data_IF_782924296072
#
_entry.id   IF_782924296072
#
_cell.length_a   1.000
_cell.length_b   1.000
_cell.length_c   1.000
_cell.angle_alpha   90.00
_cell.angle_beta   90.00
_cell.angle_gamma   90.00
#
_symmetry.space_group_name_H-M   'P 1'
#
loop_
_entity.id
_entity.type
_entity.pdbx_description
1 polymer ?
#
# COMPACT_ATOMS: atom_id res chain seq x y z
N UNK A 1 -14.55 28.96 13.47
CA UNK A 1 -13.40 27.81 14.38
C UNK A 1 -11.93 28.58 15.24
N UNK A 2 -11.95 28.00 15.66
CA UNK A 2 -11.96 29.11 16.79
C UNK A 2 -10.38 29.06 16.41
N UNK A 3 -9.30 30.32 16.69
CA UNK A 3 -8.18 30.13 16.77
C UNK A 3 -6.78 28.69 17.12
N UNK A 4 -7.54 28.90 18.45
CA UNK A 4 -6.66 27.70 19.24
C UNK A 4 -6.89 26.54 18.85
N UNK A 5 -8.24 26.10 18.29
CA UNK A 5 -8.11 25.13 17.50
C UNK A 5 -7.22 24.85 15.83
N UNK A 6 -7.26 25.74 15.54
CA UNK A 6 -6.18 25.85 14.62
C UNK A 6 -4.66 25.69 15.18
N UNK A 7 -4.30 26.59 15.93
CA UNK A 7 -2.95 25.87 16.55
C UNK A 7 -2.43 24.95 17.17
N UNK A 8 -3.93 23.98 17.49
CA UNK A 8 -3.42 23.04 18.47
C UNK A 8 -3.06 21.60 16.80
N UNK A 9 -4.41 21.79 15.44
CA UNK A 9 -3.90 20.88 14.54
C UNK A 9 -3.08 21.38 13.64
N UNK A 10 -2.55 22.64 13.19
CA UNK A 10 -1.01 22.73 13.18
C UNK A 10 0.23 22.19 14.01
N UNK A 11 0.20 22.79 15.35
CA UNK A 11 0.70 21.72 16.17
C UNK A 11 1.32 20.46 15.38
N UNK A 12 -0.12 19.54 15.72
CA UNK A 12 -0.26 18.32 14.88
C UNK A 12 0.39 17.96 13.94
N UNK A 13 0.11 18.32 12.80
CA UNK A 13 0.69 18.27 11.17
C UNK A 13 1.92 18.79 11.39
N UNK A 14 2.44 19.27 12.35
CA UNK A 14 3.76 19.92 12.29
C UNK A 14 4.78 18.58 13.27
N UNK A 15 4.28 18.27 14.53
CA UNK A 15 4.45 17.12 14.92
C UNK A 15 4.52 15.60 14.00
N UNK A 16 3.61 15.63 12.53
CA UNK A 16 3.33 13.98 11.87
C UNK A 16 4.79 14.85 10.83
N UNK A 17 4.92 15.83 10.32
CA UNK A 17 6.09 16.35 9.60
C UNK A 17 7.15 16.01 9.95
N UNK A 18 7.91 16.45 11.56
CA UNK A 18 9.06 15.99 12.09
C UNK A 18 8.90 14.74 12.29
N UNK A 19 8.22 14.07 12.68
CA UNK A 19 7.74 12.55 13.01
C UNK A 19 8.32 11.74 11.75
N UNK A 20 7.25 12.03 10.56
CA UNK A 20 8.03 11.74 9.38
C UNK A 20 8.94 11.89 8.82
N UNK A 21 9.50 12.75 9.09
CA UNK A 21 11.13 13.47 8.80
C UNK A 21 12.28 12.79 9.38
N UNK A 22 11.67 12.55 10.82
CA UNK A 22 12.62 11.61 11.75
C UNK A 22 12.86 10.27 11.38
N UNK A 23 11.42 9.51 11.35
CA UNK A 23 11.73 8.56 10.98
C UNK A 23 11.84 7.48 9.59
N UNK A 24 11.79 8.43 8.22
CA UNK A 24 12.52 8.26 7.37
C UNK A 24 13.98 8.14 7.20
N UNK A 25 14.60 8.98 8.54
CA UNK A 25 16.22 8.81 8.86
C UNK A 25 16.31 7.79 9.61
N UNK A 26 15.26 7.29 10.46
CA UNK A 26 16.03 6.54 11.73
C UNK A 26 15.75 4.91 11.66
N UNK A 27 15.16 4.65 10.86
CA UNK A 27 13.91 3.24 10.93
C UNK A 27 14.17 1.95 10.11
N UNK A 28 15.99 2.29 9.56
CA UNK A 28 16.01 0.96 8.84
C UNK A 28 16.40 -0.35 9.79
N UNK A 29 16.63 -0.28 11.11
CA UNK A 29 17.44 -1.48 11.54
C UNK A 29 16.24 -2.15 12.52
N UNK A 30 15.30 -1.80 13.40
CA UNK A 30 13.93 -2.43 14.17
C UNK A 30 12.77 -3.11 13.25
N UNK A 31 12.35 -3.13 11.87
CA UNK A 31 11.64 -3.57 11.48
C UNK A 31 11.62 -5.21 10.36
N UNK A 32 13.27 -5.05 10.10
CA UNK A 32 13.48 -6.69 9.55
C UNK A 32 12.95 -7.60 9.92
N UNK A 33 12.52 -7.99 11.42
CA UNK A 33 12.51 -8.70 11.90
C UNK A 33 11.36 -9.05 12.35
N UNK A 34 10.03 -8.53 12.10
CA UNK A 34 8.58 -8.79 12.99
C UNK A 34 7.97 -8.43 11.68
N UNK A 35 7.42 -8.25 10.67
CA UNK A 35 6.81 -7.82 9.42
C UNK A 35 6.63 -9.36 8.95
N UNK A 36 7.23 -10.57 8.50
CA UNK A 36 7.22 -11.58 7.79
C UNK A 36 7.31 -12.54 8.90
N UNK A 37 6.36 -13.75 8.47
CA UNK A 37 6.46 -15.24 9.37
C UNK A 37 7.38 -16.23 8.34
N UNK A 38 7.20 -16.11 6.78
CA UNK A 38 7.74 -17.10 5.86
C UNK A 38 9.83 -17.03 5.66
N UNK A 39 10.51 -18.07 5.77
CA UNK A 39 11.78 -17.83 5.24
C UNK A 39 11.64 -17.49 3.38
N UNK A 40 12.61 -16.40 2.90
CA UNK A 40 13.03 -16.63 1.53
C UNK A 40 13.33 -17.53 1.04
N UNK A 41 13.56 -17.68 -0.01
CA UNK A 41 14.09 -19.09 -0.64
C UNK A 41 14.90 -18.58 -1.82
N UNK A 42 16.16 -19.55 -2.44
CA UNK A 42 16.40 -19.24 -3.73
C UNK A 42 15.99 -20.25 -4.79
N UNK A 43 15.21 -19.23 -5.62
CA UNK A 43 14.89 -20.21 -6.82
C UNK A 43 15.49 -21.12 -7.53
N UNK A 44 16.93 -21.38 -7.59
CA UNK A 44 17.90 -22.19 -8.11
C UNK A 44 17.68 -22.33 -9.85
N UNK A 45 17.51 -20.85 -10.32
CA UNK A 45 17.32 -20.42 -11.35
C UNK A 45 18.67 -20.15 -12.39
N UNK A 46 19.26 -20.73 -13.38
CA UNK A 46 20.44 -20.85 -13.86
C UNK A 46 20.38 -19.51 -14.55
N UNK A 47 19.31 -19.55 -15.48
CA UNK A 47 18.85 -18.79 -16.45
C UNK A 47 17.40 -18.51 -16.14
N UNK A 48 17.10 -17.27 -16.65
CA UNK A 48 15.31 -16.65 -16.26
C UNK A 48 15.08 -16.01 -17.90
N UNK A 49 13.42 -16.26 -17.82
CA UNK A 49 13.02 -14.99 -18.81
C UNK A 49 12.44 -14.06 -18.17
N UNK A 50 12.26 -12.76 -18.40
CA UNK A 50 12.75 -11.62 -17.93
C UNK A 50 11.28 -10.67 -18.66
N UNK A 51 10.12 -10.46 -18.20
CA UNK A 51 9.72 -9.11 -18.52
C UNK A 51 9.65 -8.60 -17.59
N UNK A 52 9.70 -7.08 -18.56
CA UNK A 52 9.05 -5.56 -17.48
C UNK A 52 8.23 -5.05 -18.27
N UNK A 53 7.69 -4.41 -17.19
CA UNK A 53 6.35 -3.71 -17.58
C UNK A 53 6.82 -2.29 -16.52
N UNK A 54 6.97 -1.17 -17.43
CA UNK A 54 7.70 0.22 -16.82
C UNK A 54 6.85 1.16 -17.54
N UNK A 55 6.17 2.39 -16.48
CA UNK A 55 5.93 3.32 -17.10
C UNK A 55 7.32 4.76 -17.34
N UNK A 56 7.15 4.67 -18.66
CA UNK A 56 8.13 5.81 -19.49
C UNK A 56 8.33 7.11 -18.99
N UNK A 57 7.31 7.54 -18.50
CA UNK A 57 7.15 8.93 -17.39
C UNK A 57 7.90 9.15 -15.92
N UNK A 58 8.03 8.11 -15.87
CA UNK A 58 9.33 8.12 -14.65
C UNK A 58 10.70 8.66 -14.94
N UNK A 59 10.47 9.88 -14.27
CA UNK A 59 12.26 10.30 -14.58
C UNK A 59 13.41 8.83 -14.79
N UNK A 60 13.41 8.04 -13.88
CA UNK A 60 14.26 7.18 -13.99
C UNK A 60 14.58 6.39 -15.10
N UNK A 61 13.39 5.98 -15.83
CA UNK A 61 12.95 4.76 -16.04
C UNK A 61 13.53 4.65 -17.82
N UNK A 62 14.29 5.23 -18.08
CA UNK A 62 15.06 5.04 -19.29
C UNK A 62 17.12 4.45 -18.20
N UNK A 63 17.34 4.89 -17.52
CA UNK A 63 18.45 4.65 -16.29
C UNK A 63 18.12 3.05 -15.67
N UNK A 64 16.59 2.76 -15.47
CA UNK A 64 16.40 1.49 -15.14
C UNK A 64 16.41 0.25 -16.30
N UNK A 65 15.66 0.56 -17.47
CA UNK A 65 15.93 0.09 -18.42
C UNK A 65 17.31 -0.68 -19.04
N UNK A 66 18.17 0.56 -19.15
CA UNK A 66 19.87 0.37 -19.14
C UNK A 66 20.54 -0.52 -17.95
N UNK A 67 20.19 -0.63 -16.97
CA UNK A 67 20.62 -0.99 -15.87
C UNK A 67 19.89 -2.65 -16.29
N UNK A 68 18.85 -2.63 -16.17
CA UNK A 68 18.04 -4.23 -16.73
C UNK A 68 18.64 -5.02 -17.72
N UNK A 69 18.46 -4.39 -18.49
CA UNK A 69 19.63 -5.19 -20.00
C UNK A 69 21.08 -5.38 -19.53
N UNK A 70 21.26 -4.41 -19.13
CA UNK A 70 23.42 -4.69 -18.81
C UNK A 70 23.39 -5.34 -17.94
N UNK A 71 22.60 -5.92 -16.64
CA UNK A 71 22.50 -7.13 -15.63
C UNK A 71 21.76 -8.27 -16.21
N UNK A 72 21.15 -8.56 -17.34
CA UNK A 72 20.83 -9.57 -17.71
C UNK A 72 21.81 -9.87 -19.07
N UNK A 73 22.57 -9.25 -19.70
CA UNK A 73 23.43 -9.79 -20.28
C UNK A 73 24.52 -10.27 -19.28
N UNK A 74 25.17 -9.62 -18.61
CA UNK A 74 26.14 -9.54 -17.80
C UNK A 74 26.09 -11.31 -16.84
N UNK A 75 24.70 -11.47 -16.89
CA UNK A 75 24.63 -12.63 -16.51
C UNK A 75 24.54 -14.17 -17.72
N UNK A 76 24.47 -13.86 -18.64
CA UNK A 76 24.31 -14.56 -20.08
C UNK A 76 22.94 -14.82 -20.23
N UNK A 77 21.88 -13.77 -19.49
CA UNK A 77 20.40 -14.25 -20.62
C UNK A 77 20.07 -13.94 -21.32
N UNK A 78 18.90 -14.09 -21.96
CA UNK A 78 18.37 -12.99 -22.92
C UNK A 78 17.92 -11.89 -22.66
N UNK A 79 17.74 -11.13 -23.92
CA UNK A 79 17.76 -9.71 -23.26
C UNK A 79 15.88 -9.96 -22.81
N UNK A 80 15.98 -8.62 -21.90
CA UNK A 80 14.54 -8.89 -21.31
C UNK A 80 13.47 -8.21 -22.40
N UNK A 81 12.17 -8.23 -22.37
CA UNK A 81 11.00 -7.86 -23.21
C UNK A 81 10.64 -7.16 -22.38
N UNK A 82 10.36 -5.66 -23.16
CA UNK A 82 9.88 -4.34 -22.93
C UNK A 82 8.51 -4.16 -22.58
N UNK A 83 7.56 -3.66 -22.04
CA UNK A 83 6.15 -3.28 -22.10
C UNK A 83 6.10 -2.00 -21.24
N UNK A 84 5.84 -0.87 -22.41
CA UNK A 84 5.82 0.29 -21.77
C UNK A 84 4.35 0.47 -21.40
N UNK A 85 3.47 1.06 -20.04
CA UNK A 85 2.68 1.44 -19.57
C UNK A 85 2.30 2.93 -20.60
N UNK A 86 1.00 3.15 -20.48
CA UNK A 86 0.10 4.44 -21.19
C UNK A 86 -0.17 5.02 -20.12
N UNK A 87 -0.96 6.13 -20.08
CA UNK A 87 -2.09 6.90 -19.17
C UNK A 87 -3.00 6.32 -19.08
N UNK A 88 -3.85 5.60 -20.13
CA UNK A 88 -5.22 5.02 -20.23
C UNK A 88 -5.21 3.39 -20.02
N UNK A 89 -3.85 2.93 -19.92
CA UNK A 89 -3.70 1.33 -19.48
C UNK A 89 -1.96 1.89 -18.59
N UNK A 90 -2.62 1.50 -17.48
CA UNK A 90 -1.56 1.79 -16.49
C UNK A 90 -0.71 0.41 -16.04
N UNK A 91 -1.08 -0.51 -17.20
CA UNK A 91 -0.20 -1.94 -17.52
C UNK A 91 -1.22 -3.09 -17.62
N UNK A 92 -2.55 -3.20 -17.77
CA UNK A 92 -3.48 -4.70 -18.00
C UNK A 92 -3.35 -4.89 -19.76
N UNK A 93 -3.30 -4.30 -20.78
CA UNK A 93 -2.57 -5.15 -21.66
C UNK A 93 -1.24 -5.68 -21.86
N UNK A 94 -0.52 -4.61 -21.51
CA UNK A 94 0.62 -4.91 -21.09
C UNK A 94 1.26 -6.64 -20.29
N UNK A 95 0.40 -6.72 -19.43
CA UNK A 95 0.72 -7.87 -18.61
C UNK A 95 0.33 -8.66 -19.44
N UNK A 96 -1.00 -9.13 -20.01
CA UNK A 96 -1.79 -10.16 -20.70
C UNK A 96 -0.46 -10.67 -21.52
N UNK A 97 0.10 -9.32 -22.57
CA UNK A 97 1.47 -9.57 -23.59
C UNK A 97 2.24 -10.24 -23.01
N UNK A 98 2.95 -9.64 -21.90
CA UNK A 98 3.96 -10.45 -20.75
C UNK A 98 3.92 -11.75 -20.83
N UNK A 99 2.49 -12.12 -19.76
CA UNK A 99 2.42 -13.25 -19.68
C UNK A 99 2.06 -14.53 -20.40
N UNK A 100 1.71 -14.28 -21.71
CA UNK A 100 2.13 -14.70 -23.30
C UNK A 100 3.74 -15.03 -23.31
N UNK A 101 4.53 -14.64 -22.87
CA UNK A 101 6.01 -14.85 -23.29
C UNK A 101 6.46 -16.21 -22.30
N UNK A 102 5.68 -16.00 -21.03
CA UNK A 102 5.68 -17.32 -19.82
C UNK A 102 6.69 -17.07 -19.27
N UNK A 103 7.14 -15.62 -18.91
CA UNK A 103 8.27 -15.32 -17.64
C UNK A 103 8.69 -15.58 -16.67
N UNK A 104 9.66 -16.21 -16.21
CA UNK A 104 10.58 -16.66 -14.68
C UNK A 104 10.11 -15.58 -13.78
N UNK A 105 9.78 -14.32 -14.30
CA UNK A 105 9.72 -12.78 -13.49
C UNK A 105 9.62 -12.05 -14.39
N UNK A 106 8.49 -10.89 -13.87
CA UNK A 106 8.00 -9.78 -14.53
C UNK A 106 8.59 -8.95 -13.34
N UNK A 107 9.49 -7.87 -13.99
CA UNK A 107 9.60 -6.71 -13.30
C UNK A 107 8.70 -5.76 -13.40
N UNK A 108 8.56 -4.92 -12.45
CA UNK A 108 7.86 -3.43 -12.47
C UNK A 108 8.46 -2.28 -11.97
N UNK A 109 8.32 -1.59 -13.24
CA UNK A 109 9.28 -0.47 -12.86
C UNK A 109 8.05 1.16 -13.12
N UNK A 110 7.22 1.44 -11.71
CA UNK A 110 6.27 2.63 -12.10
C UNK A 110 6.09 2.97 -10.73
N UNK A 111 4.88 3.31 -10.18
CA UNK A 111 4.20 4.21 -9.12
C UNK A 111 3.49 2.96 -8.71
N UNK A 112 2.76 2.98 -7.66
CA UNK A 112 2.07 2.45 -6.27
C UNK A 112 0.49 1.70 -7.47
N UNK A 113 0.34 2.57 -8.21
CA UNK A 113 -1.27 2.19 -8.92
C UNK A 113 -0.84 0.92 -10.37
N UNK A 114 0.82 1.45 -11.01
CA UNK A 114 1.25 0.17 -11.60
C UNK A 114 1.86 -0.89 -11.01
N UNK A 115 1.75 -1.10 -10.25
CA UNK A 115 2.63 -2.10 -8.70
C UNK A 115 1.19 -2.63 -8.48
N UNK A 116 -0.13 -2.21 -8.61
CA UNK A 116 -1.18 -2.93 -8.17
C UNK A 116 -1.83 -3.80 -9.30
N UNK A 117 -1.80 -3.28 -10.46
CA UNK A 117 -1.70 -3.34 -12.09
C UNK A 117 -1.20 -4.79 -11.83
N UNK A 118 -0.11 -4.77 -11.76
CA UNK A 118 0.54 -6.14 -12.16
C UNK A 118 0.70 -7.11 -10.84
N UNK A 119 0.64 -6.48 -9.84
CA UNK A 119 0.42 -7.64 -9.00
C UNK A 119 -0.76 -8.51 -8.63
N UNK A 120 -1.96 -7.62 -9.25
CA UNK A 120 -3.18 -8.37 -9.58
C UNK A 120 -3.02 -9.40 -10.97
N UNK A 121 -2.26 -8.97 -11.58
CA UNK A 121 -2.21 -10.33 -12.97
C UNK A 121 -1.36 -11.30 -12.30
N UNK A 122 -0.52 -10.84 -11.62
CA UNK A 122 0.41 -12.29 -11.26
C UNK A 122 -0.11 -13.00 -9.68
N UNK A 123 -1.62 -12.41 -9.00
CA UNK A 123 -1.44 -13.15 -7.82
C UNK A 123 -2.61 -14.48 -8.36
N UNK A 124 -1.72 -15.74 -7.55
CA UNK A 124 -1.84 -17.16 -7.16
C UNK A 124 -0.93 -17.59 -8.87
N UNK A 125 -0.11 -16.97 -9.19
CA UNK A 125 0.69 -17.50 -10.14
C UNK A 125 1.90 -17.63 -10.05
N UNK A 126 2.74 -18.77 -10.53
CA UNK A 126 4.08 -19.01 -10.22
C UNK A 126 5.22 -17.89 -10.48
N UNK A 127 4.62 -16.91 -11.22
CA UNK A 127 5.77 -15.73 -11.62
C UNK A 127 5.94 -15.05 -10.75
N UNK A 128 6.98 -14.68 -10.84
CA UNK A 128 7.59 -13.84 -9.59
C UNK A 128 7.71 -11.98 -9.91
N UNK A 129 7.36 -11.42 -8.70
CA UNK A 129 7.29 -10.17 -9.59
C UNK A 129 8.65 -9.73 -8.32
N UNK A 130 9.01 -8.38 -9.43
CA UNK A 130 10.28 -7.62 -9.36
C UNK A 130 9.84 -6.37 -8.77
N UNK A 131 10.60 -5.74 -8.07
CA UNK A 131 9.77 -4.35 -8.01
C UNK A 131 11.22 -3.41 -8.52
N UNK A 132 10.92 -2.56 -9.13
CA UNK A 132 11.90 -1.17 -9.76
C UNK A 132 10.85 0.25 -9.24
N UNK A 133 11.07 0.64 -7.48
CA UNK A 133 10.98 1.81 -7.69
C UNK A 133 10.93 3.01 -8.03
N UNK A 134 10.32 3.75 -8.91
CA UNK A 134 10.53 4.51 -9.36
C UNK A 134 9.14 5.83 -9.41
N UNK A 135 8.09 5.36 -8.62
CA UNK A 135 7.23 6.05 -7.92
C UNK A 135 7.74 7.15 -6.83
N UNK A 136 6.48 7.65 -5.86
CA UNK A 136 6.96 8.91 -4.58
C UNK A 136 6.75 8.01 -4.13
N UNK A 137 5.71 7.31 -3.70
CA UNK A 137 5.50 6.61 -2.58
C UNK A 137 5.93 5.29 -2.90
N UNK A 138 6.16 4.63 -3.46
CA UNK A 138 6.84 3.32 -3.28
C UNK A 138 6.02 2.29 -2.37
N UNK A 139 5.30 2.21 -1.61
CA UNK A 139 4.94 1.83 -0.67
C UNK A 139 4.55 0.33 0.10
N UNK A 140 5.04 -0.34 -1.12
CA UNK A 140 5.23 -2.06 -1.50
C UNK A 140 6.77 -2.17 -1.23
N UNK A 141 7.45 -1.84 -1.86
CA UNK A 141 8.73 -1.89 -1.71
C UNK A 141 9.38 -1.66 -0.60
N UNK A 142 8.89 -0.03 -0.05
CA UNK A 142 9.15 0.11 1.43
C UNK A 142 8.90 -0.74 2.78
N UNK A 143 7.88 -1.51 2.32
CA UNK A 143 7.35 -2.78 3.36
C UNK A 143 8.44 -4.19 3.34
N UNK A 144 8.89 -4.43 1.96
CA UNK A 144 9.67 -4.98 1.54
C UNK A 144 11.19 -4.47 2.12
N UNK A 145 11.51 -3.53 2.81
CA UNK A 145 13.10 -3.02 2.72
C UNK A 145 13.83 -2.95 1.80
N UNK A 146 13.34 -2.33 0.22
CA UNK A 146 14.39 -1.92 -0.61
C UNK A 146 14.85 -0.92 -0.57
N UNK A 147 15.80 -0.85 -0.82
CA UNK A 147 16.30 0.37 -1.00
C UNK A 147 15.85 1.35 -1.84
N UNK A 148 14.86 2.40 -1.95
CA UNK A 148 14.03 3.09 -3.00
C UNK A 148 15.05 4.36 -3.58
N UNK A 149 16.26 4.44 -3.09
CA UNK A 149 16.98 5.76 -3.78
C UNK A 149 18.03 4.51 -4.53
N UNK A 150 18.11 3.17 -4.25
CA UNK A 150 19.05 2.83 -4.95
C UNK A 150 18.84 1.76 -6.51
N UNK A 151 18.67 2.37 -7.25
CA UNK A 151 18.07 1.55 -8.39
C UNK A 151 18.99 0.31 -9.32
N UNK A 152 19.93 0.54 -8.45
CA UNK A 152 21.15 -0.67 -9.16
C UNK A 152 20.74 -1.87 -8.12
N UNK A 153 20.76 -1.29 -6.79
CA UNK A 153 20.79 -2.50 -5.80
C UNK A 153 18.90 -3.01 -5.61
N UNK A 154 18.10 -2.23 -6.09
CA UNK A 154 16.86 -2.97 -6.68
C UNK A 154 16.60 -3.40 -7.61
N UNK A 155 17.20 -3.19 -8.73
CA UNK A 155 17.12 -3.97 -10.04
C UNK A 155 18.29 -5.44 -9.44
N UNK A 156 18.96 -5.03 -9.37
CA UNK A 156 20.11 -6.82 -8.59
C UNK A 156 19.29 -7.97 -7.83
N UNK A 157 18.40 -6.93 -6.82
CA UNK A 157 17.33 -7.76 -5.99
C UNK A 157 16.21 -8.12 -6.91
N UNK A 158 15.04 -7.43 -7.60
CA UNK A 158 14.47 -7.97 -8.41
C UNK A 158 14.64 -8.72 -9.37
N UNK A 159 16.03 -9.37 -9.91
CA UNK A 159 16.43 -10.03 -11.00
C UNK A 159 17.35 -11.25 -9.99
N UNK A 160 17.75 -10.98 -9.12
CA UNK A 160 18.89 -12.14 -8.67
C UNK A 160 18.40 -12.63 -6.97
N UNK A 161 17.31 -11.72 -6.72
CA UNK A 161 17.36 -12.10 -4.97
C UNK A 161 16.39 -13.27 -4.99
N UNK A 162 16.10 -13.65 -3.58
CA UNK A 162 15.20 -14.61 -3.43
C UNK A 162 13.58 -14.44 -3.38
N UNK A 163 13.17 -15.44 -3.42
CA UNK A 163 11.17 -15.67 -3.58
C UNK A 163 11.44 -15.68 -1.78
N UNK A 164 9.79 -14.95 -2.23
CA UNK A 164 8.93 -15.05 -1.02
C UNK A 164 7.37 -14.61 -1.40
N UNK A 165 6.56 -16.21 -1.12
CA UNK A 165 5.06 -15.20 -1.49
C UNK A 165 4.50 -14.62 0.07
N UNK A 166 3.74 -13.59 -0.43
CA UNK A 166 3.44 -12.56 0.54
C UNK A 166 1.56 -12.68 0.00
N UNK A 167 1.21 -12.20 0.97
CA UNK A 167 -0.55 -11.52 0.77
C UNK A 167 -0.90 -10.86 0.26
N UNK A 168 -1.92 -10.99 -0.86
CA UNK A 168 -2.40 -9.82 -1.04
C UNK A 168 -3.87 -9.51 -0.61
N UNK A 169 -4.63 -8.51 -0.75
CA UNK A 169 -6.02 -8.31 -0.66
C UNK A 169 -6.98 -7.84 -1.61
N UNK A 170 -7.69 -8.81 -1.44
CA UNK A 170 -9.63 -8.13 -2.46
C UNK A 170 -10.15 -7.64 -1.83
N UNK A 171 -10.65 -6.02 -2.47
CA UNK A 171 -11.88 -5.20 -1.82
C UNK A 171 -12.71 -5.21 -2.73
N UNK A 172 -14.23 -5.95 -2.47
CA UNK A 172 -14.83 -5.87 -3.16
C UNK A 172 -16.05 -4.77 -3.25
N UNK A 173 -16.35 -3.32 -3.89
CA UNK A 173 -17.21 -2.81 -3.71
C UNK A 173 -18.12 -2.38 -3.95
N UNK A 174 -19.51 -2.15 -3.34
CA UNK A 174 -20.63 -2.01 -3.86
C UNK A 174 -21.18 -0.95 -3.68
N UNK A 175 -22.30 -0.12 -4.54
CA UNK A 175 -22.91 1.37 -4.32
C UNK A 175 -23.99 0.80 -4.88
N UNK A 176 -25.09 0.62 -3.74
CA UNK A 176 -26.69 0.26 -4.01
C UNK A 176 -27.52 1.35 -4.86
N UNK A 177 -27.13 2.25 -4.54
CA UNK A 177 -27.62 3.87 -4.88
C UNK A 177 -27.28 3.86 -5.97
N UNK A 178 -26.04 3.64 -6.83
CA UNK A 178 -26.01 3.78 -8.40
C UNK A 178 -26.28 2.59 -9.18
N UNK A 179 -26.01 1.55 -8.58
CA UNK A 179 -25.86 0.24 -8.90
C UNK A 179 -24.24 -0.23 -8.80
N UNK A 180 -23.19 0.42 -9.02
CA UNK A 180 -21.69 0.50 -9.14
C UNK A 180 -21.36 -0.62 -8.25
N UNK A 181 -20.71 -1.75 -9.04
CA UNK A 181 -19.87 -3.06 -8.45
C UNK A 181 -18.40 -2.72 -9.23
N UNK A 182 -17.26 -2.86 -8.31
CA UNK A 182 -15.70 -3.20 -8.73
C UNK A 182 -14.98 -3.94 -7.58
N UNK A 183 -14.32 -4.72 -7.95
CA UNK A 183 -13.82 -5.85 -7.39
C UNK A 183 -12.14 -5.32 -7.54
N UNK A 184 -11.01 -5.38 -6.64
CA UNK A 184 -9.90 -4.38 -6.51
C UNK A 184 -8.38 -5.62 -5.93
N UNK A 185 -7.83 -6.13 -6.04
CA UNK A 185 -6.70 -5.77 -5.23
C UNK A 185 -5.88 -5.09 -4.78
N UNK A 186 -5.24 -4.85 -3.58
CA UNK A 186 -4.42 -3.74 -3.10
C UNK A 186 -2.89 -4.67 -2.12
N UNK A 187 -2.25 -4.23 -2.06
CA UNK A 187 -0.81 -4.43 -1.53
C UNK A 187 -0.46 -4.25 0.00
N UNK A 188 -0.73 -2.89 0.86
CA UNK A 188 -0.30 -2.11 1.76
C UNK A 188 -1.54 -2.08 2.44
N UNK A 189 -2.65 -0.74 1.68
CA UNK A 189 -3.49 -0.73 2.61
C UNK A 189 -4.95 0.15 1.68
N UNK A 190 -5.98 -0.45 1.92
CA UNK A 190 -6.94 -0.29 1.89
C UNK A 190 -8.09 1.29 2.86
N UNK A 191 -8.95 1.10 2.36
CA UNK A 191 -10.35 2.47 3.19
C UNK A 191 -11.26 2.39 3.43
N UNK A 192 -11.94 2.76 4.02
CA UNK A 192 -13.27 3.41 3.79
C UNK A 192 -13.61 4.33 5.19
N UNK A 193 -14.24 5.78 4.27
CA UNK A 193 -14.80 7.25 5.22
C UNK A 193 -13.71 8.21 4.85
N UNK A 194 -12.94 8.90 6.23
CA UNK A 194 -12.16 10.17 6.02
C UNK A 194 -10.83 10.33 5.46
N UNK A 195 -10.36 8.83 5.58
CA UNK A 195 -9.09 8.43 4.24
C UNK A 195 -9.20 8.43 3.68
N UNK A 196 -10.40 8.32 2.46
CA UNK A 196 -10.55 8.38 1.36
C UNK A 196 -11.35 9.81 0.75
N UNK A 197 -11.67 10.44 1.47
CA UNK A 197 -12.58 11.77 1.63
C UNK A 197 -11.05 12.64 1.30
N UNK A 198 -10.27 12.60 2.11
CA UNK A 198 -8.79 13.19 1.88
C UNK A 198 -8.10 13.00 0.92
N UNK A 199 -8.18 12.05 0.44
CA UNK A 199 -7.16 11.38 -1.13
C UNK A 199 -8.33 12.25 -2.33
N UNK A 200 -9.48 12.30 -2.31
CA UNK A 200 -10.70 12.85 -2.92
C UNK A 200 -10.37 14.41 -3.39
N UNK A 201 -10.07 15.12 -2.00
CA UNK A 201 -9.90 16.47 -2.58
C UNK A 201 -8.51 17.11 -2.29
N UNK A 202 -7.71 16.55 -2.72
CA UNK A 202 -6.02 16.43 -3.36
C UNK A 202 -5.71 17.15 -4.78
N UNK A 203 -5.23 18.61 -4.87
CA UNK A 203 -5.18 19.34 -5.69
C UNK A 203 -3.71 18.84 -6.26
N UNK A 204 -3.95 18.37 -7.90
CA UNK A 204 -3.37 17.62 -8.04
C UNK A 204 -1.78 18.49 -8.12
N UNK A 205 -1.38 19.58 -8.25
CA UNK A 205 -0.53 20.77 -8.12
C UNK A 205 0.23 20.12 -7.00
N UNK A 206 0.16 20.06 -5.60
CA UNK A 206 0.38 19.95 -4.49
C UNK A 206 0.89 18.55 -4.51
N UNK A 207 0.52 17.29 -5.32
CA UNK A 207 1.08 16.11 -5.33
C UNK A 207 2.78 16.13 -5.84
N UNK A 208 2.98 17.27 -7.01
CA UNK A 208 4.35 17.26 -7.60
C UNK A 208 5.54 17.83 -6.68
N UNK A 209 4.85 18.68 -5.80
CA UNK A 209 5.99 19.79 -5.15
C UNK A 209 6.42 19.00 -3.60
N UNK A 210 5.60 18.27 -3.07
CA UNK A 210 6.01 18.29 -1.45
C UNK A 210 6.04 16.94 -0.98
N UNK A 211 5.57 15.84 -1.68
CA UNK A 211 5.07 14.64 -1.21
C UNK A 211 4.15 14.16 -0.24
N UNK A 212 4.48 13.37 0.68
CA UNK A 212 3.63 12.91 1.72
C UNK A 212 2.95 14.01 2.91
N UNK A 213 3.46 15.21 2.60
CA UNK A 213 3.18 16.14 3.10
C UNK A 213 1.94 17.19 2.76
N UNK A 214 1.34 16.55 1.42
CA UNK A 214 0.20 17.62 1.02
C UNK A 214 -0.86 16.53 1.71
N UNK A 215 -0.88 15.39 2.23
CA UNK A 215 -1.56 14.78 2.85
C UNK A 215 -1.82 15.00 4.45
N UNK A 216 -1.36 16.51 4.71
CA UNK A 216 -1.40 16.95 6.22
C UNK A 216 -2.39 17.91 5.81
N UNK A 217 -2.10 18.66 4.86
CA UNK A 217 -3.15 19.59 4.65
C UNK A 217 -4.66 19.34 4.31
N UNK A 218 -4.80 18.15 3.44
CA UNK A 218 -6.32 17.95 2.98
C UNK A 218 -6.73 17.03 4.19
N UNK A 219 -5.64 15.84 4.96
CA UNK A 219 -5.85 15.36 5.79
C UNK A 219 -6.49 16.60 7.44
N UNK A 220 -5.98 17.62 7.39
CA UNK A 220 -6.98 18.58 8.48
C UNK A 220 -7.90 19.44 8.24
N UNK A 221 -7.80 19.61 7.26
CA UNK A 221 -9.59 20.11 6.31
C UNK A 221 -10.78 19.12 7.06
N UNK A 222 -10.93 17.72 6.42
CA UNK A 222 -11.44 16.68 6.82
C UNK A 222 -11.38 16.03 8.72
N UNK A 223 -10.18 16.66 9.68
CA UNK A 223 -10.45 16.46 10.93
C UNK A 223 -11.92 16.64 11.44
N UNK A 224 -12.58 17.81 11.42
CA UNK A 224 -13.92 18.52 11.91
C UNK A 224 -15.13 17.53 10.75
N UNK A 225 -15.08 16.31 10.91
CA UNK A 225 -15.75 15.81 10.36
C UNK A 225 -17.03 15.31 11.40
N UNK A 226 -17.97 14.83 10.73
CA UNK A 226 -19.28 13.63 11.53
C UNK A 226 -19.02 12.10 11.61
N UNK A 227 -18.84 11.88 12.86
CA UNK A 227 -18.55 10.41 13.06
C UNK A 227 -20.09 9.67 11.92
N UNK A 228 -20.02 8.68 11.18
CA UNK A 228 -20.98 7.81 10.14
C UNK A 228 -20.94 6.21 11.08
N UNK A 229 -22.40 5.99 11.12
CA UNK A 229 -22.76 4.59 11.69
C UNK A 229 -22.54 3.86 10.57
N UNK A 230 -22.09 2.55 11.04
CA UNK A 230 -21.81 1.54 10.18
C UNK A 230 -21.69 -0.07 10.72
N UNK A 231 -22.30 -0.73 9.78
CA UNK A 231 -22.14 -2.16 10.55
C UNK A 231 -20.66 -3.11 10.38
N UNK A 232 -20.16 -3.55 11.00
CA UNK A 232 -19.00 -4.41 10.66
C UNK A 232 -19.53 -5.64 11.27
N UNK A 233 -18.79 -7.10 10.48
CA UNK A 233 -18.28 -8.48 10.47
C UNK A 233 -17.01 -8.57 10.42
N UNK A 234 -16.64 -9.32 11.70
CA UNK A 234 -15.29 -9.69 11.00
C UNK A 234 -15.12 -11.35 11.13
N UNK A 235 -14.51 -12.21 9.74
CA UNK A 235 -14.79 -13.47 9.68
C UNK A 235 -15.76 -14.33 10.12
N UNK A 236 -17.03 -13.69 9.69
CA UNK A 236 -18.39 -14.41 9.62
C UNK A 236 -19.12 -13.69 10.99
N UNK A 237 -18.45 -13.18 11.86
CA UNK A 237 -19.21 -12.91 13.34
C UNK A 237 -20.14 -12.10 12.95
N UNK A 238 -21.17 -11.95 14.43
CA UNK A 238 -22.49 -11.02 14.10
C UNK A 238 -21.82 -9.71 13.83
N UNK A 239 -22.67 -8.82 13.59
CA UNK A 239 -22.49 -7.79 12.95
C UNK A 239 -22.79 -6.88 13.98
N UNK A 240 -21.64 -5.93 14.08
CA UNK A 240 -21.28 -4.86 15.41
C UNK A 240 -21.36 -3.70 14.52
N UNK A 241 -22.51 -2.55 15.47
CA UNK A 241 -22.59 -1.36 15.00
C UNK A 241 -21.64 -0.41 15.20
N UNK A 242 -21.07 0.21 15.04
CA UNK A 242 -20.10 1.32 15.08
C UNK A 242 -20.27 2.56 14.82
N UNK A 243 -19.95 3.43 15.41
CA UNK A 243 -19.83 5.29 14.86
C UNK A 243 -18.12 5.57 14.32
N UNK A 244 -18.01 6.00 13.49
CA UNK A 244 -16.45 5.73 13.11
C UNK A 244 -16.29 6.82 12.15
N UNK A 245 -14.93 7.26 12.47
CA UNK A 245 -14.44 8.18 10.87
C UNK A 245 -14.09 7.42 9.96
N UNK A 246 -13.08 6.54 10.19
CA UNK A 246 -12.90 5.54 8.65
C UNK A 246 -12.35 3.96 9.73
N UNK A 247 -12.79 2.98 8.69
CA UNK A 247 -12.17 1.90 8.92
C UNK A 247 -10.66 1.74 7.90
N UNK A 248 -9.19 1.42 8.17
CA UNK A 248 -8.72 1.24 7.43
C UNK A 248 -8.47 -0.51 7.66
N UNK A 249 -7.81 -1.10 6.27
CA UNK A 249 -7.61 -2.48 6.06
C UNK A 249 -5.61 -2.56 5.89
N UNK A 250 -4.86 -3.14 6.81
CA UNK A 250 -3.83 -2.96 6.42
C UNK A 250 -3.17 -4.00 6.14
N UNK A 251 -2.52 -4.61 4.92
CA UNK A 251 -1.79 -5.84 5.00
C UNK A 251 -0.40 -5.19 4.85
N UNK A 252 0.27 -4.49 5.35
CA UNK A 252 1.26 -4.05 6.08
C UNK A 252 1.75 -2.78 7.07
N UNK A 253 2.78 -2.87 7.41
CA UNK A 253 2.67 -1.74 8.83
C UNK A 253 2.87 -0.68 8.15
N UNK A 254 3.64 -0.59 7.25
CA UNK A 254 4.27 0.79 7.00
C UNK A 254 3.57 1.51 5.83
N UNK A 255 3.41 3.10 6.40
CA UNK A 255 2.64 3.67 5.67
C UNK A 255 3.75 4.96 4.88
N UNK A 256 2.84 5.29 4.03
CA UNK A 256 3.78 7.00 3.37
C UNK A 256 4.52 7.50 4.54
N UNK A 257 5.18 8.22 4.23
CA UNK A 257 6.36 9.17 5.00
C UNK A 257 6.84 8.32 6.16
N UNK A 258 7.15 7.09 6.17
CA UNK A 258 7.86 6.22 6.38
C UNK A 258 7.35 5.85 8.15
N UNK A 259 6.19 6.09 8.48
CA UNK A 259 5.43 6.26 9.61
C UNK A 259 4.82 4.27 9.60
N UNK A 260 5.76 4.31 10.90
CA UNK A 260 5.62 2.67 11.64
C UNK A 260 4.01 2.43 12.32
N UNK A 261 2.87 2.67 11.44
CA UNK A 261 1.34 2.64 11.24
C UNK A 261 0.69 1.65 12.37
N UNK A 262 1.59 0.44 11.85
CA UNK A 262 0.92 -1.06 13.00
C UNK A 262 2.19 -1.73 12.92
N UNK A 263 2.74 -2.02 14.04
CA UNK A 263 4.09 -2.45 13.86
C UNK A 263 4.57 -3.96 14.24
N UNK A 264 3.25 -4.46 14.38
CA UNK A 264 2.84 -6.21 14.49
C UNK A 264 2.43 -6.49 13.16
N UNK A 265 2.29 -5.59 12.04
CA UNK A 265 1.92 -6.31 10.92
C UNK A 265 2.68 -7.11 10.20
N UNK A 266 1.78 -8.37 9.68
CA UNK A 266 3.31 -9.06 9.25
C UNK A 266 2.33 -8.91 7.57
N UNK A 267 3.37 -9.23 6.53
CA UNK A 267 2.67 -9.13 5.07
C UNK A 267 2.33 -11.15 4.23
N UNK A 268 2.79 -11.93 5.35
CA UNK A 268 2.70 -13.44 5.03
C UNK A 268 1.46 -14.08 5.76
N UNK A 269 0.87 -13.64 7.09
CA UNK A 269 0.37 -14.41 8.15
C UNK A 269 -0.82 -14.92 8.11
N UNK A 270 -1.64 -14.46 6.64
CA UNK A 270 -2.87 -14.79 6.08
C UNK A 270 -4.04 -13.82 6.74
N UNK A 271 -4.03 -12.89 7.70
CA UNK A 271 -4.47 -11.62 8.46
C UNK A 271 -4.48 -10.08 8.10
N UNK A 272 -5.26 -9.65 8.13
CA UNK A 272 -5.56 -8.16 7.72
C UNK A 272 -5.15 -7.52 9.52
N UNK A 273 -4.90 -6.43 9.26
CA UNK A 273 -4.76 -5.20 10.69
C UNK A 273 -6.22 -4.23 10.04
N UNK A 274 -7.27 -4.40 10.25
CA UNK A 274 -8.71 -3.71 10.62
C UNK A 274 -8.29 -2.35 11.77
N UNK A 275 -8.06 -1.06 11.26
CA UNK A 275 -7.82 -0.30 12.34
C UNK A 275 -9.08 0.11 12.04
N UNK A 276 -10.29 0.15 13.23
CA UNK A 276 -11.46 0.97 13.28
C UNK A 276 -11.22 2.29 14.06
N UNK A 277 -11.38 3.08 13.24
CA UNK A 277 -11.04 4.49 13.83
C UNK A 277 -12.14 5.71 14.34
N UNK A 278 -12.06 6.33 15.76
CA UNK A 278 -13.11 6.82 15.83
C UNK A 278 -13.13 8.44 16.40
N UNK A 279 -12.04 9.00 16.52
CA UNK A 279 -12.19 10.31 17.21
C UNK A 279 -13.29 11.74 17.05
N UNK A 280 -13.39 11.89 17.92
CA UNK A 280 -14.78 12.87 18.25
C UNK A 280 -14.26 14.48 18.28
N UNK A 281 -12.99 14.28 18.58
CA UNK A 281 -12.44 16.01 18.91
C UNK A 281 -10.79 16.19 17.74
N UNK A 282 -10.09 17.12 17.52
CA UNK A 282 -8.88 17.35 17.48
C UNK A 282 -8.30 16.88 18.81
N UNK A 283 -8.47 17.09 19.92
CA UNK A 283 -7.88 16.29 21.20
C UNK A 283 -7.83 14.35 20.99
N UNK A 284 -8.84 13.99 20.41
CA UNK A 284 -9.13 12.90 20.05
C UNK A 284 -7.87 12.35 18.59
N UNK A 285 -7.72 13.12 17.40
CA UNK A 285 -6.66 13.32 16.88
C UNK A 285 -5.33 13.09 17.45
N UNK A 286 -5.30 14.42 18.32
CA UNK A 286 -3.76 13.97 18.97
C UNK A 286 -3.53 12.78 20.17
N UNK A 287 -4.69 11.99 20.62
CA UNK A 287 -4.88 11.25 21.68
C UNK A 287 -4.17 9.96 20.51
N UNK A 288 -4.90 10.06 19.01
CA UNK A 288 -4.83 8.82 18.25
C UNK A 288 -2.96 8.86 17.46
N UNK A 289 -2.62 10.23 17.33
CA UNK A 289 -1.54 10.28 17.17
C UNK A 289 -0.42 9.72 18.05
N UNK A 290 -0.74 10.09 19.40
CA UNK A 290 0.46 9.89 20.46
C UNK A 290 0.31 7.96 20.39
N UNK A 291 -0.84 7.09 20.46
CA UNK A 291 -0.82 6.09 20.64
C UNK A 291 0.33 5.47 19.49
N UNK A 292 0.13 5.82 17.75
CA UNK A 292 0.51 5.64 17.22
C UNK A 292 2.34 5.65 16.85
N UNK A 293 2.57 7.37 17.85
CA UNK A 293 3.88 7.44 17.97
C UNK A 293 4.39 6.43 19.09
N UNK A 294 3.65 5.75 19.84
CA UNK A 294 3.81 4.84 21.18
C UNK A 294 3.65 3.33 20.53
N UNK A 295 3.73 3.57 19.30
CA UNK A 295 3.30 1.39 19.20
C UNK A 295 2.10 1.02 19.39
N UNK A 296 1.28 1.66 19.71
CA UNK A 296 0.03 1.41 20.69
C UNK A 296 -0.09 1.14 21.71
N UNK A 297 1.17 1.17 22.57
CA UNK A 297 1.23 0.78 24.16
C UNK A 297 -0.69 2.08 24.76
N UNK A 298 -1.20 0.82 25.44
CA UNK A 298 -2.23 1.49 25.89
C UNK A 298 -3.81 1.01 25.62
N UNK A 299 -4.37 1.12 26.76
CA UNK A 299 -5.86 0.89 25.98
C UNK A 299 -6.95 2.37 25.51
N UNK A 300 -6.73 2.54 24.33
CA UNK A 300 -7.35 4.06 23.57
C UNK A 300 -8.35 3.56 22.83
N UNK A 301 -10.18 3.64 23.52
CA UNK A 301 -11.28 2.94 22.64
C UNK A 301 -11.10 3.70 21.16
N UNK A 302 -10.14 5.00 20.77
CA UNK A 302 -10.55 6.24 19.72
C UNK A 302 -9.87 5.31 18.69
N UNK A 303 -8.99 4.72 18.77
CA UNK A 303 -8.21 3.64 17.47
C UNK A 303 -8.43 2.15 17.83
N UNK A 304 -8.93 1.23 17.33
CA UNK A 304 -9.00 -0.37 17.64
C UNK A 304 -8.64 -1.27 16.65
N UNK A 305 -7.29 -1.76 16.86
CA UNK A 305 -6.80 -2.35 15.79
C UNK A 305 -7.57 -4.30 16.15
N UNK A 306 -8.01 -4.58 14.96
CA UNK A 306 -8.39 -6.15 15.00
C UNK A 306 -7.63 -7.06 13.98
N UNK A 307 -7.29 -8.52 13.80
CA UNK A 307 -7.31 -9.13 13.08
C UNK A 307 -8.34 -10.07 12.36
N UNK A 308 -8.18 -9.79 11.20
CA UNK A 308 -9.13 -10.81 10.41
C UNK A 308 -8.95 -10.63 9.14
N UNK A 309 -10.00 -12.33 8.65
CA UNK A 309 -9.09 -12.87 7.11
C UNK A 309 -10.33 -12.15 6.42
N UNK A 310 -11.68 -12.03 6.67
CA UNK A 310 -12.68 -11.35 5.79
C UNK A 310 -13.72 -10.24 6.28
N UNK A 311 -13.39 -8.91 5.61
CA UNK A 311 -13.98 -8.17 6.80
C UNK A 311 -15.59 -7.44 5.77
N UNK A 312 -16.56 -7.31 6.13
CA UNK A 312 -17.60 -7.17 5.62
C UNK A 312 -18.31 -5.89 6.52
N UNK A 313 -18.49 -4.83 5.53
CA UNK A 313 -18.70 -3.51 6.10
C UNK A 313 -19.94 -2.93 5.33
N UNK A 314 -21.28 -2.29 6.55
CA UNK A 314 -22.28 -1.97 5.65
C UNK A 314 -22.61 -0.30 5.97
N UNK A 315 -22.51 0.10 5.18
CA UNK A 315 -23.15 1.69 5.23
C UNK A 315 -24.20 2.26 4.83
N UNK A 316 -25.44 2.69 5.92
CA UNK A 316 -26.38 3.09 5.70
C UNK A 316 -25.81 4.37 3.95
N UNK A 317 -25.51 5.26 4.16
CA UNK A 317 -25.11 5.99 2.81
C UNK A 317 -23.59 5.98 2.27
N UNK A 318 -23.36 5.91 0.94
CA UNK A 318 -22.27 6.13 -0.02
C UNK A 318 -21.10 6.49 1.07
N UNK A 319 -20.06 5.98 0.92
CA UNK A 319 -18.56 6.37 2.00
C UNK A 319 -17.91 6.22 1.13
N UNK A 320 -16.84 7.39 0.79
CA UNK A 320 -16.09 7.09 -0.52
C UNK A 320 -14.67 5.92 0.40
N UNK A 321 -14.13 5.31 -0.84
CA UNK A 321 -12.82 4.22 -0.40
C UNK A 321 -11.83 4.49 -1.32
N UNK A 322 -10.36 3.95 -0.85
CA UNK A 322 -8.90 3.97 -1.18
C UNK A 322 -8.26 2.89 -1.49
N UNK A 323 -7.51 2.65 -2.25
CA UNK A 323 -6.88 1.31 -2.29
C UNK A 323 -5.39 1.83 -2.69
N UNK A 324 -4.47 1.55 -1.77
CA UNK A 324 -2.44 1.70 -1.68
C UNK A 324 -2.54 3.45 -2.30
N UNK A 325 -3.62 4.29 -1.62
CA UNK A 325 -3.18 5.68 -1.54
C UNK A 325 -4.23 6.19 -3.43
N UNK A 326 -5.23 5.31 -3.83
CA UNK A 326 -5.50 6.09 -4.95
C UNK A 326 -7.09 6.01 -4.39
N UNK A 327 -8.07 6.58 -5.47
CA UNK A 327 -9.18 6.73 -4.67
C UNK A 327 -10.14 5.69 -5.27
N UNK A 328 -11.37 4.66 -4.60
CA UNK A 328 -11.73 3.20 -5.81
C UNK A 328 -13.12 3.25 -5.56
N UNK A 329 -13.88 4.99 -5.46
CA UNK A 329 -15.22 5.12 -5.83
C UNK A 329 -15.60 5.52 -3.75
N UNK A 330 -17.29 4.82 -4.09
CA UNK A 330 -18.26 4.84 -2.73
C UNK A 330 -18.83 3.84 -2.97
N UNK A 331 -18.66 3.62 -1.26
CA UNK A 331 -19.25 2.08 -1.00
C UNK A 331 -20.62 2.00 -0.16
N UNK A 332 -21.95 1.48 -0.35
CA UNK A 332 -22.93 1.00 0.71
C UNK A 332 -22.31 0.08 1.28
N UNK A 333 -21.38 -0.86 0.58
CA UNK A 333 -21.02 -2.23 1.31
C UNK A 333 -19.55 -2.17 0.89
N UNK A 334 -18.95 -3.06 1.36
CA UNK A 334 -17.48 -3.00 1.43
C UNK A 334 -17.61 -4.83 1.50
N UNK A 335 -16.94 -5.73 0.71
CA UNK A 335 -15.80 -6.86 1.09
C UNK A 335 -14.67 -6.80 1.06
N UNK A 336 -13.72 -6.82 2.03
CA UNK A 336 -12.41 -7.10 2.12
C UNK A 336 -11.95 -8.33 2.71
N UNK A 337 -11.18 -9.08 1.87
CA UNK A 337 -10.93 -10.67 1.81
C UNK A 337 -8.86 -10.63 1.55
N UNK A 338 -8.44 -11.07 2.56
CA UNK A 338 -6.79 -11.29 2.52
C UNK A 338 -6.88 -12.89 1.60
N UNK A 339 -5.68 -12.57 0.41
CA UNK A 339 -5.65 -13.81 -0.34
C UNK A 339 -4.03 -14.48 0.20
N UNK A 340 -4.16 -15.30 0.87
CA UNK A 340 -2.97 -15.71 1.77
C UNK A 340 -1.77 -16.42 0.81
N UNK A 341 -0.50 -15.57 1.07
CA UNK A 341 0.39 -16.51 0.17
C UNK A 341 0.70 -15.91 -1.65
N UNK A 342 -0.54 -15.31 -1.79
CA UNK A 342 -0.59 -15.38 -3.61
C UNK A 342 0.26 -14.59 -4.44
N UNK A 343 0.98 -13.62 -3.93
CA UNK A 343 1.83 -13.17 -4.87
C UNK A 343 3.30 -13.44 -4.17
N UNK A 344 4.23 -13.98 -5.14
CA UNK A 344 5.17 -14.27 -5.50
C UNK A 344 6.83 -13.17 -5.68
N UNK A 345 7.33 -12.48 -4.67
CA UNK A 345 7.84 -11.13 -4.34
C UNK A 345 9.41 -11.88 -4.51
N UNK A 346 10.37 -10.89 -5.34
CA UNK A 346 11.80 -11.27 -5.13
C UNK A 346 12.19 -10.04 -4.43
N UNK A 347 13.11 -10.31 -2.93
CA UNK A 347 13.45 -9.56 -1.80
C UNK A 347 14.83 -10.26 -1.66
N UNK A 348 15.27 -8.98 -0.83
CA UNK A 348 16.78 -9.55 -0.92
C UNK A 348 17.00 -10.73 0.53
N UNK A 349 18.35 -11.64 -0.73
CA UNK A 349 18.60 -12.98 0.41
C UNK A 349 18.75 -12.07 2.05
N UNK A 350 18.34 -12.80 2.39
CA UNK A 350 19.45 -12.76 3.87
C UNK A 350 20.44 -13.47 4.03
N UNK A 351 21.69 -13.06 4.22
CA UNK A 351 23.02 -13.17 4.48
C UNK A 351 23.29 -13.48 5.93
#
# INVERSE_FOLDING_TARGET
MSDWILYLLTAVALAFAISSWWGVRRLKALHMRSAVAGEAYDPGLEKQRVAVIINPIKARADEAKATIQRACLAAGWDEPVFYETTAEDPGFTQMQAALAGKPDVVLVGGGDGTVRVVAEALAHTDVAMGLIPLGTGNLLARNLDLDVTDLHGTVQTALFGQQRSIDTARMAIENSRTGHYSEHVFLVIAGIGMDAEVLGDTNAGLKKAVGWLAYTEAGMRHLPGRRKKVSISLDGSPEQVRNIRSVLFANCGLVPGGIDFIPQAMIDDGMLDVVVMSPRSAIGWLLMYGKIMFKHSGKLPIMTVYRSGRVVIKCPEPMPTQLDGDTSGEATRLTVQVQPRSLLVRVKGTR
#
